data_IF_924053618185
#
_entry.id   IF_924053618185
#
_cell.length_a   1.000
_cell.length_b   1.000
_cell.length_c   1.000
_cell.angle_alpha   90.00
_cell.angle_beta   90.00
_cell.angle_gamma   90.00
#
_symmetry.space_group_name_H-M   'P 1'
#
loop_
_entity.id
_entity.type
_entity.pdbx_description
1 polymer ?
#
# COMPACT_ATOMS: atom_id res chain seq x y z
N UNK A 1 23.79 46.83 24.78
CA UNK A 1 22.91 45.30 25.03
C UNK A 1 22.13 45.00 23.85
N UNK A 2 22.54 44.24 23.04
CA UNK A 2 22.11 44.16 21.61
C UNK A 2 21.49 42.84 21.63
N UNK A 3 20.18 42.70 20.94
CA UNK A 3 19.21 41.66 20.99
C UNK A 3 19.60 40.06 20.44
N UNK A 4 19.37 39.17 20.52
CA UNK A 4 19.91 37.63 20.06
C UNK A 4 18.77 37.92 19.09
N UNK A 5 19.45 37.16 17.59
CA UNK A 5 18.90 37.34 16.22
C UNK A 5 18.36 35.72 16.39
N UNK A 6 17.18 35.74 16.18
CA UNK A 6 16.25 34.10 16.30
C UNK A 6 17.10 33.55 15.15
N UNK A 7 17.84 32.71 15.88
CA UNK A 7 18.23 31.58 14.94
C UNK A 7 17.29 30.30 14.50
N UNK A 8 17.04 30.44 13.51
CA UNK A 8 16.17 29.65 12.57
C UNK A 8 17.14 28.11 12.82
N UNK A 9 16.65 27.36 13.36
CA UNK A 9 16.87 25.67 14.00
C UNK A 9 16.94 25.31 12.27
N UNK A 10 17.69 24.86 11.77
CA UNK A 10 17.44 23.68 10.47
C UNK A 10 16.06 22.48 11.22
N UNK A 11 15.18 22.47 10.24
CA UNK A 11 14.08 21.50 10.70
C UNK A 11 15.25 20.41 9.76
N UNK A 12 14.87 18.95 10.65
CA UNK A 12 15.82 17.88 10.12
C UNK A 12 15.56 17.55 8.57
N UNK A 13 16.41 17.76 7.90
CA UNK A 13 16.45 17.27 6.47
C UNK A 13 15.66 15.77 6.61
N UNK A 14 14.57 16.05 5.80
CA UNK A 14 13.59 14.64 5.60
C UNK A 14 14.34 13.77 4.33
N UNK A 15 15.39 12.91 4.74
CA UNK A 15 16.12 12.19 3.41
C UNK A 15 14.59 11.22 2.81
N UNK A 16 14.36 11.54 1.73
CA UNK A 16 13.92 10.98 0.69
C UNK A 16 13.76 9.61 1.24
N UNK A 17 12.62 9.28 2.16
CA UNK A 17 12.20 7.94 2.32
C UNK A 17 11.59 7.58 1.41
N UNK A 18 11.85 6.03 0.79
CA UNK A 18 10.83 5.07 -0.04
C UNK A 18 9.19 5.19 0.45
N UNK A 19 8.46 5.97 -0.75
CA UNK A 19 6.68 6.18 -0.12
C UNK A 19 6.25 4.48 -0.33
N UNK A 20 5.50 4.41 0.69
CA UNK A 20 4.73 3.62 0.92
C UNK A 20 4.27 2.96 -0.23
N UNK A 21 3.64 3.89 -0.55
CA UNK A 21 2.36 4.07 -1.72
C UNK A 21 1.96 5.44 -2.49
N UNK A 22 2.08 4.95 -3.65
CA UNK A 22 1.38 6.40 -4.60
C UNK A 22 0.23 6.38 -5.02
N UNK A 23 0.31 7.76 -5.72
CA UNK A 23 -1.28 8.32 -5.89
C UNK A 23 -1.35 7.81 -7.58
N UNK A 24 -1.62 7.10 -8.49
CA UNK A 24 -2.11 6.44 -9.87
C UNK A 24 -2.86 7.59 -10.66
N UNK A 25 -3.57 8.32 -9.74
CA UNK A 25 -4.26 8.71 -10.43
C UNK A 25 -5.26 10.25 -9.85
N UNK A 26 -5.51 11.44 -10.25
CA UNK A 26 -6.10 12.13 -9.47
C UNK A 26 -4.95 12.97 -8.48
N UNK A 27 -5.40 14.13 -8.16
CA UNK A 27 -4.95 15.58 -7.22
C UNK A 27 -5.89 14.93 -5.92
N UNK A 28 -5.61 14.12 -4.93
CA UNK A 28 -6.32 14.30 -3.79
C UNK A 28 -5.71 15.55 -2.74
N UNK A 29 -6.44 15.91 -1.94
CA UNK A 29 -5.77 16.83 -0.64
C UNK A 29 -5.43 16.01 0.37
N UNK A 30 -4.48 16.77 0.60
CA UNK A 30 -4.13 16.41 1.98
C UNK A 30 -4.45 15.56 3.22
N UNK A 31 -5.85 15.87 3.32
CA UNK A 31 -6.47 15.45 4.47
C UNK A 31 -6.99 14.06 4.06
N UNK A 32 -7.17 14.23 2.44
CA UNK A 32 -7.74 12.83 2.03
C UNK A 32 -6.85 11.04 2.47
N UNK A 33 -5.54 12.12 1.83
CA UNK A 33 -4.20 11.24 1.97
C UNK A 33 -3.88 10.80 3.25
N UNK A 34 -4.05 11.72 4.13
CA UNK A 34 -3.97 11.23 5.81
C UNK A 34 -5.07 10.94 6.13
N UNK A 35 -6.26 10.87 5.99
CA UNK A 35 -7.61 9.94 6.24
C UNK A 35 -7.24 8.32 5.74
N UNK A 36 -6.83 8.01 4.60
CA UNK A 36 -6.45 7.25 4.28
C UNK A 36 -5.46 6.16 4.33
N UNK A 37 -4.46 7.05 4.96
CA UNK A 37 -2.92 6.04 5.28
C UNK A 37 -3.43 5.63 7.00
N UNK A 38 -4.80 6.57 7.91
CA UNK A 38 -4.90 6.08 9.20
C UNK A 38 -6.15 4.53 8.74
N UNK A 39 -6.77 4.46 7.87
CA UNK A 39 -7.27 3.28 7.56
C UNK A 39 -6.82 2.38 7.35
N UNK A 40 -5.56 2.62 6.72
CA UNK A 40 -4.39 1.78 5.83
C UNK A 40 -3.68 1.05 7.18
N UNK A 41 -3.05 1.71 8.15
CA UNK A 41 -2.50 1.11 9.31
C UNK A 41 -3.51 0.63 10.01
N UNK A 42 -4.83 1.15 10.52
CA UNK A 42 -6.09 0.39 10.90
C UNK A 42 -5.78 -1.65 10.52
N UNK A 43 -5.88 -1.39 9.85
CA UNK A 43 -6.02 -2.96 8.94
C UNK A 43 -5.00 -3.87 8.70
N UNK A 44 -3.75 -2.94 9.48
CA UNK A 44 -2.02 -4.15 9.04
C UNK A 44 -2.13 -4.77 10.29
N UNK A 45 -2.85 -4.84 11.72
CA UNK A 45 -2.60 -5.39 12.61
C UNK A 45 -2.90 -7.04 12.81
N UNK A 46 -3.79 -6.99 11.55
CA UNK A 46 -3.92 -8.84 11.87
C UNK A 46 -3.03 -9.65 10.39
N UNK A 47 -2.00 -10.06 10.95
CA UNK A 47 -1.06 -11.03 10.72
C UNK A 47 -1.17 -12.14 10.61
N UNK A 48 -2.64 -12.79 9.72
CA UNK A 48 -3.35 -13.95 9.09
C UNK A 48 -2.11 -14.82 8.71
N UNK A 49 -1.33 -15.94 9.17
CA UNK A 49 -0.87 -16.94 9.08
C UNK A 49 -0.90 -17.10 7.38
N UNK A 50 0.26 -16.38 6.42
CA UNK A 50 0.13 -16.67 4.90
C UNK A 50 -0.23 -18.04 4.74
N UNK A 51 -0.83 -18.32 3.77
CA UNK A 51 -1.24 -19.31 3.11
C UNK A 51 -0.03 -19.98 2.21
N UNK A 52 0.18 -20.83 2.38
CA UNK A 52 0.91 -21.57 1.10
C UNK A 52 1.25 -20.89 -0.07
N UNK A 53 2.25 -20.30 -0.76
CA UNK A 53 1.90 -19.97 -1.82
C UNK A 53 2.08 -21.06 -3.01
N UNK A 54 0.95 -20.95 -3.64
CA UNK A 54 0.65 -21.93 -4.49
C UNK A 54 2.38 -21.42 -5.90
N UNK A 55 2.77 -22.59 -5.76
CA UNK A 55 4.01 -22.67 -7.40
C UNK A 55 3.69 -21.94 -8.46
N UNK A 56 4.42 -21.60 -9.63
CA UNK A 56 4.32 -20.88 -10.56
C UNK A 56 3.60 -22.13 -11.58
N UNK A 57 3.74 -23.26 -11.32
CA UNK A 57 3.45 -24.42 -12.12
C UNK A 57 1.56 -24.95 -11.67
N UNK A 58 0.98 -23.83 -10.36
CA UNK A 58 -0.26 -24.53 -10.61
C UNK A 58 -1.08 -23.23 -11.24
N UNK A 59 -0.45 -22.28 -11.35
CA UNK A 59 -0.97 -21.54 -12.33
C UNK A 59 -1.48 -21.56 -13.59
N UNK A 60 0.02 -21.90 -14.27
CA UNK A 60 -0.06 -22.22 -15.64
C UNK A 60 -0.26 -23.71 -16.37
N UNK A 61 -1.03 -24.64 -14.91
CA UNK A 61 -1.48 -25.68 -15.23
C UNK A 61 -2.88 -25.02 -15.20
N UNK A 62 -3.92 -24.34 -14.08
CA UNK A 62 -5.30 -23.70 -14.19
C UNK A 62 -5.34 -23.35 -15.82
N UNK A 63 -4.38 -22.45 -16.73
CA UNK A 63 -4.78 -21.91 -17.85
C UNK A 63 -5.29 -23.05 -18.40
N UNK A 64 -4.17 -24.25 -18.69
CA UNK A 64 -4.09 -25.56 -19.70
C UNK A 64 -5.46 -25.96 -19.64
N UNK A 65 -6.18 -26.10 -18.46
CA UNK A 65 -7.28 -26.69 -18.12
C UNK A 65 -8.55 -25.77 -18.03
N UNK A 66 -8.39 -24.81 -18.58
CA UNK A 66 -9.38 -23.03 -18.96
C UNK A 66 -10.20 -23.32 -17.31
N UNK A 67 -9.46 -23.57 -16.20
CA UNK A 67 -10.00 -23.25 -14.96
C UNK A 67 -9.92 -21.90 -14.55
N UNK A 68 -9.84 -20.78 -15.53
CA UNK A 68 -10.14 -19.13 -15.13
C UNK A 68 -11.24 -18.86 -14.26
N UNK A 69 -11.25 -18.03 -13.31
CA UNK A 69 -12.43 -17.45 -12.74
C UNK A 69 -13.00 -16.75 -13.74
N UNK A 70 -14.38 -17.27 -13.59
CA UNK A 70 -15.47 -16.12 -14.25
C UNK A 70 -15.49 -14.77 -14.06
N UNK A 71 -15.18 -13.66 -14.93
CA UNK A 71 -15.10 -13.09 -14.40
C UNK A 71 -16.81 -12.22 -13.68
N UNK A 72 -16.31 -11.22 -12.66
CA UNK A 72 -17.72 -10.66 -12.20
C UNK A 72 -17.69 -10.37 -10.78
N UNK A 73 -18.58 -9.70 -10.22
CA UNK A 73 -18.63 -9.32 -8.85
C UNK A 73 -17.99 -10.63 -7.52
N UNK A 74 -17.02 -10.13 -6.98
CA UNK A 74 -16.74 -11.35 -5.96
C UNK A 74 -15.14 -11.85 -6.84
N UNK A 75 -15.17 -12.14 -7.77
CA UNK A 75 -13.89 -13.39 -8.60
C UNK A 75 -12.99 -12.97 -7.83
N UNK A 76 -12.37 -11.44 -7.52
CA UNK A 76 -11.47 -11.56 -7.04
C UNK A 76 -11.06 -11.76 -5.80
N UNK A 77 -11.76 -12.35 -5.06
CA UNK A 77 -11.77 -12.74 -3.20
C UNK A 77 -10.93 -14.01 -3.78
N UNK A 78 -11.39 -15.07 -4.94
CA UNK A 78 -10.42 -16.13 -5.03
C UNK A 78 -9.25 -16.21 -5.72
N UNK A 79 -8.71 -14.81 -5.51
CA UNK A 79 -7.31 -14.29 -5.81
C UNK A 79 -6.06 -14.34 -5.13
N UNK A 80 -6.58 -14.33 -3.85
CA UNK A 80 -5.96 -14.07 -2.52
C UNK A 80 -5.66 -15.56 -2.08
N UNK A 81 -4.31 -15.77 -2.91
CA UNK A 81 -3.67 -16.90 -2.61
C UNK A 81 -2.32 -16.72 -3.26
#
# INVERSE_FOLDING_TARGET
>A
MSAPKHRADPAPDQEPATPLFSVVKGEPAAEELAALAAVVVSLGGQQEAAPSKPNVRHWVRRQQLRLDPTPGPGAWKRSRG
#
